data_IF_067746862651
#
_entry.id   IF_067746862651
#
_cell.length_a   1.000
_cell.length_b   1.000
_cell.length_c   1.000
_cell.angle_alpha   90.00
_cell.angle_beta   90.00
_cell.angle_gamma   90.00
#
_symmetry.space_group_name_H-M   'P 1'
#
loop_
_entity.id
_entity.type
_entity.pdbx_description
1 polymer ?
#
# COMPACT_ATOMS: atom_id res chain seq x y z
N UNK A 1 6.18 1.47 1.49
CA UNK A 1 5.29 0.76 2.16
C UNK A 1 5.40 -0.55 2.14
N UNK A 2 5.99 -1.23 3.74
CA UNK A 2 5.76 -2.20 4.01
C UNK A 2 4.64 -3.12 4.46
N UNK A 3 4.31 -4.50 4.01
CA UNK A 3 3.38 -5.22 4.27
C UNK A 3 3.73 -6.53 4.72
N UNK A 4 2.69 -7.43 5.81
CA UNK A 4 2.93 -8.55 5.46
C UNK A 4 2.09 -9.49 5.44
N UNK A 5 2.18 -10.20 3.80
CA UNK A 5 0.62 -10.68 4.04
C UNK A 5 1.06 -12.04 3.92
N UNK A 6 -0.08 -12.91 4.21
CA UNK A 6 -0.19 -14.69 4.29
C UNK A 6 0.53 -14.85 2.92
N UNK A 7 1.15 -16.51 3.11
CA UNK A 7 1.03 -16.96 1.88
C UNK A 7 0.49 -17.49 1.65
N UNK A 8 0.12 -16.93 0.29
CA UNK A 8 -1.38 -18.19 -0.52
C UNK A 8 -1.23 -17.29 -1.86
N UNK A 9 -2.84 -18.06 -2.88
CA UNK A 9 -2.63 -17.41 -3.84
C UNK A 9 -2.95 -15.86 -4.36
N UNK A 10 -3.20 -15.12 -3.34
CA UNK A 10 -2.96 -13.64 -3.57
C UNK A 10 -1.20 -13.14 -3.68
N UNK A 11 -0.35 -13.74 -3.00
CA UNK A 11 1.35 -13.82 -2.92
C UNK A 11 1.24 -14.10 -4.48
N UNK A 12 1.24 -15.53 -4.68
CA UNK A 12 1.63 -16.17 -6.33
C UNK A 12 0.76 -15.21 -7.29
N UNK A 13 -0.28 -14.90 -7.26
CA UNK A 13 -0.96 -13.58 -8.25
C UNK A 13 0.26 -12.55 -8.38
N UNK A 14 0.69 -11.68 -7.34
CA UNK A 14 1.61 -10.60 -7.14
C UNK A 14 2.63 -11.16 -8.67
N UNK A 15 3.61 -12.58 -7.63
CA UNK A 15 4.68 -12.73 -8.16
C UNK A 15 4.65 -12.91 -10.04
N UNK A 16 3.42 -13.46 -10.38
CA UNK A 16 2.87 -13.54 -11.48
C UNK A 16 2.81 -12.72 -12.26
N UNK A 17 1.78 -11.28 -11.70
CA UNK A 17 1.38 -10.61 -12.51
C UNK A 17 1.19 -9.44 -11.51
N UNK A 18 2.59 -8.60 -10.99
CA UNK A 18 2.58 -7.62 -10.28
C UNK A 18 2.14 -6.41 -10.40
N UNK A 19 1.08 -6.25 -9.95
CA UNK A 19 -0.05 -5.27 -9.85
C UNK A 19 -0.53 -5.27 -8.97
N UNK A 20 -0.51 -4.21 -7.84
CA UNK A 20 -1.31 -3.96 -6.82
C UNK A 20 -2.49 -2.71 -6.65
N UNK A 21 -3.16 -2.81 -6.38
CA UNK A 21 -4.16 -1.73 -5.67
C UNK A 21 -4.53 -1.98 -4.11
N UNK A 22 -3.98 -0.79 -2.96
CA UNK A 22 -4.82 -0.80 -1.97
C UNK A 22 -5.28 0.38 -1.55
N UNK A 23 -6.49 -0.12 -1.09
CA UNK A 23 -7.37 0.81 -0.39
C UNK A 23 -6.82 1.00 1.29
N UNK A 24 -7.44 2.16 1.75
CA UNK A 24 -6.68 2.21 3.05
C UNK A 24 -8.25 3.22 3.25
N UNK A 25 -9.03 3.23 3.98
CA UNK A 25 -10.14 3.70 4.49
C UNK A 25 -10.16 3.91 6.20
N UNK A 26 -11.08 5.55 5.81
CA UNK A 26 -11.48 5.22 7.66
C UNK A 26 -12.81 4.99 7.83
N UNK A 27 -12.99 4.24 8.96
CA UNK A 27 -14.52 3.13 9.16
C UNK A 27 -15.72 4.78 9.00
N UNK A 28 -16.53 3.96 8.55
CA UNK A 28 -17.95 4.66 8.46
C UNK A 28 -18.39 5.03 9.75
N UNK A 29 -18.37 4.27 11.07
CA UNK A 29 -18.76 5.02 12.08
C UNK A 29 -18.79 6.47 12.21
N UNK A 30 -17.39 6.82 11.93
CA UNK A 30 -17.09 8.31 11.56
C UNK A 30 -17.74 9.36 10.99
N UNK A 31 -18.68 8.92 10.73
CA UNK A 31 -19.32 9.59 9.38
C UNK A 31 -18.66 10.57 8.30
N UNK A 32 -17.64 10.35 8.09
CA UNK A 32 -16.66 10.96 7.09
C UNK A 32 -15.71 10.20 6.10
N UNK A 33 -16.59 9.77 4.91
CA UNK A 33 -15.76 9.47 3.99
C UNK A 33 -14.80 10.12 3.25
N UNK A 34 -13.59 9.44 4.22
CA UNK A 34 -12.19 9.34 3.62
C UNK A 34 -11.51 8.36 3.44
N UNK A 35 -10.43 8.20 2.49
CA UNK A 35 -10.10 7.25 2.05
C UNK A 35 -8.90 7.52 1.25
N UNK A 36 -7.55 6.94 0.79
CA UNK A 36 -6.53 6.75 0.28
C UNK A 36 -6.09 5.61 -0.59
N UNK A 37 -5.85 5.43 -1.63
CA UNK A 37 -5.88 4.31 -2.91
C UNK A 37 -3.90 4.59 -3.16
N UNK A 38 -3.61 3.27 -3.22
CA UNK A 38 -2.02 2.87 -3.47
C UNK A 38 -2.21 2.06 -4.42
N UNK A 39 -1.22 2.65 -5.41
CA UNK A 39 -1.55 1.82 -7.17
C UNK A 39 0.32 1.74 -6.90
N UNK A 40 0.72 0.55 -7.37
CA UNK A 40 1.90 0.13 -7.46
C UNK A 40 2.01 -1.45 -8.70
N UNK A 41 2.64 -0.83 -9.90
CA UNK A 41 2.82 -2.02 -10.91
C UNK A 41 4.49 -2.17 -11.08
N UNK A 42 5.01 -3.32 -11.48
CA UNK A 42 6.42 -4.00 -11.80
C UNK A 42 6.54 -4.39 -10.67
N UNK A 43 7.93 -5.35 -11.18
CA UNK A 43 8.69 -6.23 -10.00
C UNK A 43 9.69 -5.48 -9.50
N UNK A 44 10.10 -4.27 -10.00
CA UNK A 44 10.90 -3.14 -9.31
C UNK A 44 10.30 -2.40 -8.38
N UNK A 45 8.99 -2.33 -8.02
CA UNK A 45 8.37 -1.48 -7.43
C UNK A 45 7.75 -2.51 -6.04
N UNK A 46 7.26 -3.72 -6.19
CA UNK A 46 6.56 -4.90 -5.84
C UNK A 46 7.38 -6.02 -5.07
N UNK A 47 8.73 -5.66 -4.73
CA UNK A 47 9.73 -6.60 -3.61
C UNK A 47 9.49 -7.34 -2.50
N UNK A 48 9.34 -8.52 -2.63
CA UNK A 48 9.36 -9.87 -1.90
C UNK A 48 10.80 -9.53 -0.88
N UNK A 49 10.37 -9.64 -0.24
CA UNK A 49 11.37 -9.74 1.63
C UNK A 49 10.83 -11.08 2.32
N UNK A 50 12.40 -11.97 2.26
CA UNK A 50 12.19 -13.08 3.19
C UNK A 50 14.09 -12.95 4.02
N UNK A 51 13.84 -13.97 5.05
CA UNK A 51 14.68 -13.92 5.95
C UNK A 51 16.16 -13.42 5.25
N UNK A 52 16.89 -12.95 5.98
CA UNK A 52 18.37 -12.87 4.88
C UNK A 52 18.37 -12.08 3.77
N UNK A 53 17.31 -11.54 2.96
CA UNK A 53 17.04 -10.51 2.34
C UNK A 53 17.92 -8.76 2.73
N UNK A 54 18.41 -8.13 2.09
CA UNK A 54 18.98 -6.95 2.30
C UNK A 54 17.51 -5.97 2.96
N UNK A 55 17.31 -5.41 3.69
CA UNK A 55 16.41 -4.52 4.45
C UNK A 55 15.18 -5.56 4.69
N UNK A 56 15.07 -6.67 5.19
CA UNK A 56 14.16 -7.62 6.17
C UNK A 56 14.08 -7.18 7.24
N UNK A 57 15.62 -7.29 8.11
CA UNK A 57 15.48 -6.76 9.35
C UNK A 57 14.64 -5.03 9.93
N UNK A 58 14.80 -4.55 8.93
CA UNK A 58 14.24 -2.76 9.00
C UNK A 58 12.87 -3.05 8.75
N UNK A 59 12.46 -3.42 7.68
CA UNK A 59 10.58 -4.22 7.43
C UNK A 59 10.02 -4.74 8.13
N UNK A 60 10.88 -5.84 8.78
CA UNK A 60 10.13 -6.51 9.90
C UNK A 60 9.84 -5.38 11.17
N UNK A 61 10.78 -4.81 11.62
CA UNK A 61 10.82 -3.61 12.64
C UNK A 61 8.99 -3.00 12.23
N UNK A 62 8.96 -2.19 11.23
CA UNK A 62 7.69 -1.96 10.89
C UNK A 62 6.66 -2.34 10.94
N UNK A 63 6.40 -3.71 10.60
CA UNK A 63 5.35 -4.78 10.27
C UNK A 63 5.00 -5.01 11.46
N UNK A 64 3.42 -5.23 11.68
CA UNK A 64 2.92 -5.95 12.94
C UNK A 64 3.01 -7.50 13.04
N UNK A 65 3.87 -7.93 14.44
CA UNK A 65 4.02 -9.54 14.67
C UNK A 65 5.66 -9.89 13.77
N UNK A 66 5.47 -11.30 14.12
CA UNK A 66 6.54 -12.03 13.85
C UNK A 66 6.05 -12.26 11.92
N UNK A 67 7.25 -11.82 10.82
CA UNK A 67 6.50 -12.54 9.23
C UNK A 67 7.86 -12.36 8.89
N UNK A 68 7.33 -14.06 8.11
CA UNK A 68 8.55 -15.23 7.28
C UNK A 68 9.04 -14.30 5.55
N UNK A 69 7.68 -13.33 5.56
CA UNK A 69 7.64 -12.64 4.31
C UNK A 69 7.00 -11.45 4.38
N UNK A 70 7.77 -10.91 3.74
CA UNK A 70 7.43 -8.91 3.49
C UNK A 70 7.54 -8.78 2.19
N UNK A 71 6.53 -7.90 1.74
CA UNK A 71 6.08 -6.97 0.19
C UNK A 71 6.54 -5.59 0.91
N UNK A 72 7.66 -5.35 0.41
CA UNK A 72 8.22 -3.88 0.26
C UNK A 72 7.31 -3.25 -1.36
N UNK A 73 6.51 -2.41 -1.35
CA UNK A 73 6.17 -1.75 -2.26
C UNK A 73 6.33 -0.09 -2.15
N UNK A 74 6.56 0.44 -3.45
CA UNK A 74 6.89 1.26 -3.46
C UNK A 74 5.80 2.11 -4.74
N UNK A 75 5.07 3.17 -4.29
CA UNK A 75 4.31 3.53 -4.75
C UNK A 75 4.41 4.55 -6.57
N UNK A 76 3.46 4.35 -7.63
CA UNK A 76 3.24 4.78 -8.71
C UNK A 76 2.85 5.79 -8.42
N UNK A 77 1.32 5.47 -8.11
CA UNK A 77 0.04 6.53 -7.93
C UNK A 77 -0.57 6.54 -6.28
N UNK A 78 -0.85 7.63 -5.21
CA UNK A 78 -1.24 7.68 -4.19
C UNK A 78 -2.60 8.71 -5.04
N UNK A 79 -4.13 8.33 -4.37
CA UNK A 79 -4.84 8.60 -4.71
C UNK A 79 -6.03 8.97 -3.17
N UNK A 80 -6.07 10.51 -3.44
CA UNK A 80 -6.57 10.86 -1.45
C UNK A 80 -8.25 11.20 -2.08
N UNK A 81 -8.96 10.69 -1.41
CA UNK A 81 -10.43 10.87 -1.12
C UNK A 81 -10.52 11.38 0.57
N UNK A 82 -11.10 12.94 0.08
CA UNK A 82 -11.62 13.73 1.16
C UNK A 82 -12.43 14.37 0.95
N UNK A 83 -13.93 14.80 1.81
CA UNK A 83 -15.05 15.15 1.32
C UNK A 83 -14.66 16.85 2.11
N UNK A 84 -13.60 16.88 3.25
CA UNK A 84 -13.67 18.02 3.99
C UNK A 84 -12.31 19.07 2.90
N UNK A 85 -11.81 18.61 2.04
CA UNK A 85 -11.08 19.50 0.80
C UNK A 85 -12.30 20.45 0.19
N UNK A 86 -13.48 19.88 -0.56
CA UNK A 86 -14.56 20.80 -0.79
C UNK A 86 -14.78 22.21 0.14
N UNK A 87 -14.97 21.94 1.42
CA UNK A 87 -15.16 23.22 2.24
C UNK A 87 -13.70 23.86 2.44
N UNK A 88 -13.06 23.30 1.85
CA UNK A 88 -11.90 24.32 1.73
C UNK A 88 -11.56 24.80 0.07
N UNK A 89 -12.59 25.08 -0.74
CA UNK A 89 -12.09 25.20 -2.27
C UNK A 89 -11.57 24.28 -3.20
N UNK A 90 -10.80 22.87 -2.96
CA UNK A 90 -10.34 22.25 -3.25
C UNK A 90 -10.95 21.08 -4.01
N UNK A 91 -10.65 20.27 -5.03
CA UNK A 91 -11.21 18.95 -5.43
C UNK A 91 -11.28 17.77 -4.36
N UNK A 92 -12.52 17.29 -3.74
CA UNK A 92 -12.51 15.66 -3.03
C UNK A 92 -11.45 15.06 -2.97
N UNK A 93 -10.88 14.42 -4.50
CA UNK A 93 -10.19 13.74 -5.25
C UNK A 93 -9.38 14.61 -5.28
N UNK A 94 -7.54 14.15 -4.36
CA UNK A 94 -6.15 14.53 -5.18
C UNK A 94 -5.41 13.72 -5.21
N UNK A 95 -4.54 13.50 -5.93
CA UNK A 95 -3.50 12.75 -6.59
C UNK A 95 -2.06 12.87 -6.52
N UNK A 96 -1.61 12.32 -6.15
CA UNK A 96 0.22 12.30 -6.26
C UNK A 96 0.81 11.22 -7.10
N UNK A 97 1.51 12.03 -7.87
CA UNK A 97 2.08 10.87 -9.00
C UNK A 97 3.96 10.68 -8.70
N UNK A 98 4.13 9.47 -8.72
CA UNK A 98 5.56 9.34 -8.55
C UNK A 98 6.23 9.44 -9.90
N UNK A 99 7.47 9.94 -10.23
CA UNK A 99 8.50 9.54 -11.59
C UNK A 99 9.33 8.04 -10.89
#
# INVERSE_FOLDING_TARGET
>A
IYVGPAPGRKVKNIEENPNVSIGIYTPMDTGKIQGMQITASGKERLIFLREGDKDFDEAQKIVRGKRNLLLKIIPEKIELLDYDFIKKGYSRLQYLEFQ
#
